data_IF_024962289619
#
_entry.id   IF_024962289619
#
_cell.length_a   1.000
_cell.length_b   1.000
_cell.length_c   1.000
_cell.angle_alpha   90.00
_cell.angle_beta   90.00
_cell.angle_gamma   90.00
#
_symmetry.space_group_name_H-M   'P 1'
#
loop_
_entity.id
_entity.type
_entity.pdbx_description
1 polymer ?
#
# COMPACT_ATOMS: atom_id res chain seq x y z
N UNK A 1 -6.38 78.40 -14.13
CA UNK A 1 -6.33 77.61 -12.90
C UNK A 1 -7.50 76.86 -13.55
N UNK A 2 -7.74 75.62 -13.98
CA UNK A 2 -8.59 74.66 -14.06
C UNK A 2 -8.79 73.74 -13.25
N UNK A 3 -9.34 73.64 -12.02
CA UNK A 3 -9.38 72.19 -11.00
C UNK A 3 -9.99 71.06 -11.57
N UNK A 4 -9.93 70.06 -11.70
CA UNK A 4 -10.14 68.93 -12.26
C UNK A 4 -10.94 67.71 -11.07
N UNK A 5 -12.33 67.78 -10.96
CA UNK A 5 -12.53 67.07 -9.99
C UNK A 5 -11.91 65.69 -9.66
N UNK A 6 -11.05 65.21 -8.73
CA UNK A 6 -10.48 63.51 -8.19
C UNK A 6 -11.98 63.08 -7.86
N UNK A 7 -11.76 61.92 -9.17
CA UNK A 7 -12.63 61.13 -9.47
C UNK A 7 -12.74 59.46 -8.33
N UNK A 8 -13.97 59.30 -7.54
CA UNK A 8 -13.10 58.59 -5.92
C UNK A 8 -13.72 56.76 -6.74
N UNK A 9 -14.15 56.95 -7.85
CA UNK A 9 -14.05 55.52 -8.33
C UNK A 9 -12.93 54.31 -9.13
N UNK A 10 -12.24 55.48 -9.53
CA UNK A 10 -10.77 54.93 -9.77
C UNK A 10 -9.84 54.00 -8.89
N UNK A 11 -9.93 54.57 -7.40
CA UNK A 11 -9.02 53.54 -5.99
C UNK A 11 -9.98 52.69 -5.78
N UNK A 12 -11.03 52.74 -6.15
CA UNK A 12 -11.82 51.12 -4.93
C UNK A 12 -11.64 50.37 -5.99
N UNK A 13 -11.45 50.24 -7.31
CA UNK A 13 -11.08 48.94 -8.22
C UNK A 13 -9.68 48.90 -8.21
N UNK A 14 -8.57 49.78 -7.95
CA UNK A 14 -7.38 48.96 -7.70
C UNK A 14 -7.27 48.48 -6.30
N UNK A 15 -7.96 48.67 -5.21
CA UNK A 15 -7.74 48.08 -4.00
C UNK A 15 -8.54 46.33 -4.04
N UNK A 16 -9.70 46.27 -5.08
CA UNK A 16 -10.26 45.27 -5.44
C UNK A 16 -9.58 44.23 -6.10
N UNK A 17 -8.70 45.05 -7.03
CA UNK A 17 -7.87 44.00 -8.58
C UNK A 17 -6.94 43.50 -7.04
N UNK A 18 -5.93 43.66 -6.46
CA UNK A 18 -4.49 43.56 -5.94
C UNK A 18 -5.33 42.90 -4.21
N UNK A 19 -6.29 42.91 -3.95
CA UNK A 19 -6.53 42.01 -2.84
C UNK A 19 -6.91 40.74 -3.64
N UNK A 20 -7.58 40.61 -4.77
CA UNK A 20 -8.05 39.29 -5.69
C UNK A 20 -6.35 38.58 -5.59
N UNK A 21 -5.85 39.45 -5.94
CA UNK A 21 -4.33 38.76 -7.04
C UNK A 21 -3.74 38.18 -5.41
N UNK A 22 -3.82 38.90 -4.88
CA UNK A 22 -2.83 38.72 -3.62
C UNK A 22 -2.90 37.28 -2.92
N UNK A 23 -4.79 37.18 -3.00
CA UNK A 23 -5.30 35.63 -2.09
C UNK A 23 -5.24 34.39 -3.33
N UNK A 24 -5.19 34.82 -4.64
CA UNK A 24 -4.50 33.77 -5.89
C UNK A 24 -3.17 33.26 -5.54
N UNK A 25 -2.21 34.27 -5.54
CA UNK A 25 -0.63 33.84 -5.49
C UNK A 25 -0.68 33.24 -3.93
N UNK A 26 -1.06 34.00 -3.02
CA UNK A 26 -1.24 32.69 -1.85
C UNK A 26 -1.82 31.40 -1.54
N UNK A 27 -2.86 31.47 -2.43
CA UNK A 27 -3.70 30.06 -2.42
C UNK A 27 -2.73 29.00 -3.50
N UNK A 28 -1.65 29.48 -4.34
CA UNK A 28 -1.26 28.96 -5.22
C UNK A 28 0.41 28.53 -4.68
N UNK A 29 1.10 29.23 -3.91
CA UNK A 29 1.85 29.08 -3.13
C UNK A 29 2.14 28.11 -1.85
N UNK A 30 0.95 28.02 -1.20
CA UNK A 30 0.28 27.33 -0.41
C UNK A 30 0.00 25.72 -0.97
N UNK A 31 -0.09 25.56 -2.38
CA UNK A 31 -0.71 24.71 -2.61
C UNK A 31 0.75 23.97 -3.53
N UNK A 32 1.74 24.73 -3.63
CA UNK A 32 2.94 24.65 -3.83
C UNK A 32 3.91 23.59 -2.97
N UNK A 33 3.66 24.44 -1.83
CA UNK A 33 4.69 24.40 -1.15
C UNK A 33 3.94 22.95 -0.22
N UNK A 34 2.86 22.24 -0.50
CA UNK A 34 1.96 21.41 0.28
C UNK A 34 2.69 20.28 -0.21
N UNK A 35 2.94 20.34 -1.91
CA UNK A 35 3.00 19.04 -3.14
C UNK A 35 4.36 19.18 -2.83
N UNK A 36 5.14 20.04 -2.74
CA UNK A 36 7.03 19.81 -1.94
C UNK A 36 7.26 18.91 -0.90
N UNK A 37 6.06 19.84 0.08
CA UNK A 37 6.29 18.77 1.66
C UNK A 37 5.90 17.75 1.19
N UNK A 38 4.88 17.01 0.50
CA UNK A 38 4.76 15.78 0.25
C UNK A 38 5.62 14.82 -0.22
N UNK A 39 5.78 15.52 -1.50
CA UNK A 39 6.91 14.75 -2.43
C UNK A 39 7.90 14.61 -1.57
N UNK A 40 8.87 15.65 -0.82
CA UNK A 40 9.92 15.62 0.22
C UNK A 40 9.64 14.23 1.32
N UNK A 41 8.70 14.08 1.91
CA UNK A 41 8.53 13.41 3.18
C UNK A 41 7.93 11.80 2.39
N UNK A 42 7.58 11.71 1.46
CA UNK A 42 7.12 10.69 0.29
C UNK A 42 9.02 9.86 -0.20
N UNK A 43 9.43 10.78 -0.86
CA UNK A 43 10.58 10.65 -1.32
C UNK A 43 12.19 10.67 -0.38
N UNK A 44 11.92 10.97 0.82
CA UNK A 44 13.06 10.66 2.06
C UNK A 44 12.79 9.37 2.38
N UNK A 45 11.83 8.23 2.37
CA UNK A 45 12.19 7.53 2.62
C UNK A 45 12.48 5.99 1.61
N UNK A 46 12.56 6.69 0.66
CA UNK A 46 13.05 5.93 -0.79
C UNK A 46 14.42 6.04 -0.87
N UNK A 47 15.19 5.25 0.08
CA UNK A 47 16.85 4.76 -0.56
C UNK A 47 16.40 4.29 -1.73
N UNK A 48 17.43 5.29 -2.98
CA UNK A 48 17.62 4.59 -3.67
C UNK A 48 19.29 4.34 -3.79
N UNK A 49 19.26 2.47 -4.29
CA UNK A 49 20.77 2.15 -4.67
C UNK A 49 21.50 2.99 -5.70
N UNK A 50 22.58 2.58 -6.06
CA UNK A 50 23.60 3.43 -6.43
C UNK A 50 23.27 3.19 -8.26
N UNK A 51 22.57 2.31 -8.54
CA UNK A 51 22.12 1.52 -9.48
C UNK A 51 20.50 1.74 -9.90
N UNK A 52 20.37 3.35 -9.39
CA UNK A 52 18.50 3.39 -9.49
C UNK A 52 17.51 2.88 -9.19
N UNK A 53 17.70 1.58 -8.62
CA UNK A 53 16.38 0.82 -8.58
C UNK A 53 16.19 0.99 -6.40
N UNK A 54 14.71 1.22 -6.17
CA UNK A 54 13.86 1.38 -5.65
C UNK A 54 14.61 0.33 -4.50
N UNK A 55 15.18 0.45 -3.46
CA UNK A 55 15.58 -0.79 -2.06
C UNK A 55 13.91 -1.62 -1.51
N UNK A 56 13.04 -1.70 -2.58
CA UNK A 56 11.59 -2.75 -1.65
C UNK A 56 12.24 -3.43 -0.35
N UNK A 57 12.84 -3.97 -0.25
CA UNK A 57 13.37 -4.39 1.25
C UNK A 57 13.70 -3.82 2.35
N UNK A 58 14.23 -2.48 1.98
CA UNK A 58 14.47 -1.47 3.14
C UNK A 58 12.61 -0.50 3.59
N UNK A 59 12.08 -0.14 2.04
CA UNK A 59 10.75 0.29 2.19
C UNK A 59 9.91 -0.37 3.51
N UNK A 60 9.92 -1.94 3.38
CA UNK A 60 9.02 -2.77 3.95
C UNK A 60 9.18 -2.79 5.42
N UNK A 61 10.94 -2.38 5.97
CA UNK A 61 11.53 -2.67 7.01
C UNK A 61 12.37 -3.53 7.41
N UNK A 62 13.02 -3.98 6.30
CA UNK A 62 14.19 -4.89 6.13
C UNK A 62 13.78 -6.19 6.42
N UNK A 63 14.38 -6.84 6.57
CA UNK A 63 14.69 -8.71 7.24
C UNK A 63 13.62 -8.78 7.74
N UNK A 64 13.88 -7.41 9.04
CA UNK A 64 13.49 -7.49 10.35
C UNK A 64 11.81 -7.21 10.21
N UNK A 65 11.61 -6.00 9.70
CA UNK A 65 9.80 -5.60 9.67
C UNK A 65 9.33 -7.17 8.74
N UNK A 66 9.69 -7.85 7.95
CA UNK A 66 9.22 -9.17 7.44
C UNK A 66 8.95 -10.61 8.31
N UNK A 67 9.84 -10.52 9.35
CA UNK A 67 9.99 -11.88 10.22
C UNK A 67 8.78 -11.01 11.44
N UNK A 68 8.48 -9.77 11.87
CA UNK A 68 8.40 -9.38 12.45
C UNK A 68 6.37 -9.45 12.32
N UNK A 69 6.51 -8.77 11.31
CA UNK A 69 4.94 -9.50 10.47
C UNK A 69 4.34 -10.51 10.63
N UNK A 70 5.40 -11.34 9.62
CA UNK A 70 4.83 -12.75 9.28
C UNK A 70 4.91 -14.10 11.16
N UNK A 71 5.97 -13.46 11.26
CA UNK A 71 5.97 -14.54 13.33
C UNK A 71 4.58 -14.36 14.32
N UNK A 72 3.87 -13.68 14.19
CA UNK A 72 2.08 -13.73 15.13
C UNK A 72 1.51 -14.83 14.43
N UNK A 73 1.36 -15.35 12.65
CA UNK A 73 0.72 -16.03 11.34
C UNK A 73 1.47 -17.78 11.88
N UNK A 74 2.77 -17.51 12.08
CA UNK A 74 3.89 -18.83 12.12
C UNK A 74 3.41 -19.39 13.21
N UNK A 75 3.49 -18.40 14.00
CA UNK A 75 3.56 -19.01 15.95
C UNK A 75 1.69 -19.55 15.99
N UNK A 76 0.80 -19.30 15.15
CA UNK A 76 -0.51 -19.30 15.39
C UNK A 76 -0.42 -20.54 14.90
N UNK A 77 0.42 -20.87 13.11
CA UNK A 77 0.54 -22.50 12.34
C UNK A 77 0.53 -23.59 13.08
N UNK A 78 2.10 -22.88 14.33
CA UNK A 78 2.99 -23.88 14.78
C UNK A 78 2.15 -24.88 16.20
N UNK A 79 2.12 -23.50 16.81
CA UNK A 79 0.73 -23.89 17.51
C UNK A 79 -0.66 -24.67 17.93
N UNK A 80 -0.82 -24.07 16.48
CA UNK A 80 -2.16 -25.41 16.41
C UNK A 80 -1.90 -26.48 15.79
N UNK A 81 -0.74 -26.44 15.08
CA UNK A 81 -0.58 -27.75 14.36
C UNK A 81 0.28 -29.11 15.62
N UNK A 82 0.28 -28.76 16.38
CA UNK A 82 1.11 -28.92 17.40
C UNK A 82 0.03 -29.73 18.78
N UNK A 83 -0.48 -28.21 18.77
CA UNK A 83 -1.64 -28.95 20.04
C UNK A 83 -3.04 -29.09 19.86
N UNK A 84 -3.68 -28.68 18.35
CA UNK A 84 -4.60 -28.94 18.34
C UNK A 84 -6.25 -27.95 18.90
N UNK A 85 -5.26 -26.83 19.85
CA UNK A 85 -5.76 -26.07 20.63
C UNK A 85 -6.15 -24.14 19.76
N UNK A 86 -7.03 -24.44 19.55
CA UNK A 86 -7.28 -22.99 18.76
C UNK A 86 -7.14 -21.63 19.92
N UNK A 87 -7.50 -21.99 20.82
CA UNK A 87 -7.14 -21.04 22.08
C UNK A 87 -6.26 -20.42 22.00
N UNK A 88 -5.36 -21.82 22.54
CA UNK A 88 -4.25 -21.55 22.89
C UNK A 88 -3.29 -20.70 21.82
N UNK A 89 -3.04 -21.62 20.60
CA UNK A 89 -2.85 -20.62 19.19
C UNK A 89 -3.59 -19.28 19.27
N UNK A 90 -4.60 -18.59 19.44
CA UNK A 90 -5.00 -17.60 19.23
C UNK A 90 -3.99 -16.33 20.82
N UNK A 91 -4.18 -17.43 21.47
CA UNK A 91 -3.75 -16.21 22.22
C UNK A 91 -2.04 -16.14 22.22
N UNK A 92 -1.09 -16.76 22.04
CA UNK A 92 0.34 -16.90 21.54
C UNK A 92 0.24 -15.74 20.61
N UNK A 93 -0.45 -16.53 19.21
CA UNK A 93 -0.37 -15.34 17.73
C UNK A 93 -1.04 -13.61 18.31
N UNK A 94 -1.77 -13.45 19.33
CA UNK A 94 -2.27 -12.08 19.93
C UNK A 94 -0.76 -11.41 21.04
N UNK A 95 -0.41 -12.60 21.97
CA UNK A 95 0.59 -11.79 22.62
C UNK A 95 1.97 -11.27 21.74
N UNK A 96 2.28 -12.77 20.86
CA UNK A 96 3.38 -12.21 20.24
C UNK A 96 3.01 -11.48 19.57
N UNK A 97 2.44 -10.31 18.55
CA UNK A 97 1.52 -9.47 17.94
C UNK A 97 1.65 -8.26 19.09
N UNK A 98 1.25 -8.07 20.15
CA UNK A 98 1.41 -7.74 20.87
C UNK A 98 2.84 -7.04 21.85
N UNK A 99 3.42 -7.89 21.98
CA UNK A 99 4.87 -8.06 22.06
C UNK A 99 5.54 -6.76 21.07
N UNK A 100 5.49 -7.44 20.09
CA UNK A 100 6.28 -6.94 18.90
C UNK A 100 5.63 -5.05 18.37
N UNK A 101 4.97 -5.35 19.26
CA UNK A 101 3.92 -4.12 19.18
C UNK A 101 4.45 -3.08 20.27
N UNK A 102 4.85 -3.57 21.16
CA UNK A 102 5.21 -2.86 22.26
C UNK A 102 6.73 -2.37 21.89
N UNK A 103 7.46 -3.46 21.96
CA UNK A 103 8.88 -3.03 20.95
C UNK A 103 8.98 -2.30 20.24
N UNK A 104 8.22 -2.23 19.36
CA UNK A 104 7.86 -1.06 17.94
C UNK A 104 8.10 0.65 18.59
N UNK A 105 7.28 0.41 19.89
CA UNK A 105 7.12 1.57 20.21
C UNK A 105 8.09 1.94 21.47
N UNK A 106 8.70 1.09 22.30
CA UNK A 106 9.81 1.51 22.88
C UNK A 106 11.37 2.14 21.74
N UNK A 107 11.11 1.51 20.66
CA UNK A 107 12.41 2.00 19.66
C UNK A 107 12.17 3.13 19.25
N UNK A 108 10.79 3.78 19.33
CA UNK A 108 10.15 5.14 18.85
C UNK A 108 9.90 4.89 16.95
N UNK A 109 9.74 3.77 16.38
CA UNK A 109 9.54 3.50 15.12
C UNK A 109 8.04 4.17 15.05
N UNK A 110 7.75 4.28 13.99
CA UNK A 110 6.47 4.71 13.15
C UNK A 110 5.15 3.91 14.22
N UNK A 111 4.38 4.77 14.59
CA UNK A 111 3.46 4.11 15.28
C UNK A 111 2.30 3.41 14.18
N UNK A 112 1.87 3.86 13.44
CA UNK A 112 0.70 3.18 11.87
C UNK A 112 1.27 1.89 11.64
N UNK A 113 2.34 1.52 11.08
CA UNK A 113 2.51 0.21 10.74
C UNK A 113 2.78 -0.77 11.97
N UNK A 114 3.43 0.06 13.55
CA UNK A 114 2.82 -0.92 14.53
C UNK A 114 1.76 -1.72 15.38
N UNK A 115 0.95 -0.45 15.30
CA UNK A 115 -0.92 -0.39 15.21
C UNK A 115 -1.81 -1.31 14.70
N UNK A 116 -1.30 -1.31 12.92
CA UNK A 116 -1.83 -2.22 11.81
C UNK A 116 -1.23 -3.88 12.50
N UNK A 117 -0.64 -3.96 12.54
CA UNK A 117 -0.17 -4.82 12.48
C UNK A 117 -0.99 -5.62 13.42
N UNK A 118 -1.20 -5.03 14.86
CA UNK A 118 -1.77 -6.10 16.30
C UNK A 118 -3.28 -6.29 15.83
N UNK A 119 -4.10 -4.66 14.92
CA UNK A 119 -5.19 -5.18 14.94
C UNK A 119 -5.51 -5.99 13.85
N UNK A 120 -4.77 -6.29 12.87
CA UNK A 120 -5.09 -6.60 11.87
C UNK A 120 -4.56 -8.42 12.19
N UNK A 121 -3.62 -9.06 13.29
CA UNK A 121 -3.96 -9.91 14.45
C UNK A 121 -5.07 -10.24 14.93
N UNK A 122 -5.51 -9.33 15.53
CA UNK A 122 -6.84 -9.67 16.54
C UNK A 122 -8.05 -9.72 15.60
N UNK A 123 -8.17 -8.89 14.68
CA UNK A 123 -9.47 -9.26 14.00
C UNK A 123 -9.60 -10.86 13.28
N UNK A 124 -8.39 -10.95 12.80
CA UNK A 124 -7.94 -12.87 12.81
C UNK A 124 -8.33 -13.68 13.36
N UNK A 125 -7.60 -13.35 14.90
CA UNK A 125 -8.04 -13.94 16.13
C UNK A 125 -9.36 -13.84 16.49
N UNK A 126 -10.50 -12.96 16.49
CA UNK A 126 -11.45 -12.11 16.87
C UNK A 126 -12.70 -13.38 16.12
N UNK A 127 -12.00 -13.60 14.51
CA UNK A 127 -12.99 -14.47 13.77
C UNK A 127 -12.84 -15.70 13.88
N UNK A 128 -11.99 -16.37 14.11
CA UNK A 128 -11.71 -17.74 14.08
C UNK A 128 -12.53 -17.81 15.75
N UNK A 129 -12.18 -17.18 16.87
CA UNK A 129 -12.13 -17.51 18.17
C UNK A 129 -13.93 -17.16 17.74
N UNK A 130 -14.65 -16.45 17.56
CA UNK A 130 -15.87 -16.32 17.37
C UNK A 130 -16.98 -17.11 16.78
N UNK A 131 -16.19 -17.80 15.57
CA UNK A 131 -16.57 -19.72 14.84
C UNK A 131 -16.12 -20.79 15.49
N UNK A 132 -14.89 -20.82 16.38
CA UNK A 132 -14.38 -22.17 16.59
C UNK A 132 -13.89 -22.51 15.80
N UNK A 133 -13.52 -22.15 14.48
CA UNK A 133 -12.75 -23.00 12.92
C UNK A 133 -11.60 -22.13 13.32
N UNK A 134 -10.33 -23.03 13.19
CA UNK A 134 -9.07 -22.34 12.79
C UNK A 134 -8.99 -21.78 11.62
N UNK A 135 -9.53 -22.26 10.79
CA UNK A 135 -9.43 -21.53 8.89
C UNK A 135 -9.65 -20.62 9.10
N UNK A 136 -10.72 -20.07 9.60
CA UNK A 136 -11.36 -18.78 9.96
C UNK A 136 -10.34 -17.88 10.48
N UNK A 137 -9.44 -17.85 10.89
CA UNK A 137 -8.30 -17.19 11.15
C UNK A 137 -7.43 -16.40 10.20
N UNK A 138 -7.43 -16.90 8.91
CA UNK A 138 -7.50 -16.76 7.56
C UNK A 138 -8.40 -15.82 6.59
N UNK A 139 -9.38 -15.58 7.10
CA UNK A 139 -10.93 -15.19 6.64
C UNK A 139 -10.48 -13.75 5.99
N UNK A 140 -10.28 -12.92 6.56
CA UNK A 140 -10.27 -11.56 6.86
C UNK A 140 -8.96 -11.06 5.57
N UNK A 141 -7.83 -11.98 5.51
CA UNK A 141 -7.28 -12.01 4.63
C UNK A 141 -7.75 -12.30 2.80
N UNK A 142 -8.37 -13.35 3.38
CA UNK A 142 -9.14 -13.26 1.77
C UNK A 142 -10.55 -12.14 1.29
N UNK A 143 -10.72 -11.76 2.32
CA UNK A 143 -12.04 -10.32 1.76
C UNK A 143 -10.56 -9.00 1.53
N UNK A 144 -9.49 -9.24 2.01
CA UNK A 144 -8.45 -8.04 1.77
C UNK A 144 -7.58 -8.29 0.11
N UNK A 145 -7.80 -9.63 0.25
CA UNK A 145 -7.26 -9.94 -1.39
C UNK A 145 -8.13 -9.92 -2.29
N UNK A 146 -9.60 -10.42 -2.04
CA UNK A 146 -10.41 -9.84 -3.17
C UNK A 146 -10.80 -8.42 -3.32
N UNK A 147 -10.96 -8.13 -2.43
CA UNK A 147 -11.06 -6.01 -2.42
C UNK A 147 -10.12 -5.57 -3.62
N UNK A 148 -9.07 -5.95 -3.22
CA UNK A 148 -7.55 -5.49 -3.83
C UNK A 148 -7.91 -6.10 -5.51
N UNK A 149 -8.19 -7.31 -5.81
CA UNK A 149 -8.31 -8.48 -6.86
C UNK A 149 -9.30 -7.26 -7.56
N UNK A 150 -10.51 -7.01 -7.26
CA UNK A 150 -11.30 -6.23 -7.90
C UNK A 150 -11.04 -4.66 -8.08
N UNK A 151 -10.26 -4.12 -7.20
CA UNK A 151 -9.82 -2.65 -7.27
C UNK A 151 -8.77 -2.95 -8.43
N UNK A 152 -7.95 -3.40 -8.68
CA UNK A 152 -6.95 -3.54 -10.16
C UNK A 152 -7.84 -4.02 -10.83
N UNK A 153 -8.51 -4.83 -11.24
CA UNK A 153 -8.97 -5.39 -12.39
C UNK A 153 -10.30 -3.90 -12.77
N UNK A 154 -11.07 -3.55 -11.58
CA UNK A 154 -11.92 -2.19 -11.96
C UNK A 154 -10.54 -1.06 -12.53
N UNK A 155 -9.15 -0.65 -11.71
CA UNK A 155 -8.82 0.19 -12.34
C UNK A 155 -8.22 0.18 -14.05
N UNK A 156 -7.80 -1.09 -14.00
CA UNK A 156 -7.61 -1.52 -15.89
C UNK A 156 -8.80 -1.09 -16.62
N UNK A 157 -10.46 -1.63 -16.46
CA UNK A 157 -11.24 -1.45 -16.90
C UNK A 157 -11.75 0.61 -16.93
N UNK A 158 -11.45 0.98 -16.40
CA UNK A 158 -11.63 2.69 -16.21
C UNK A 158 -10.16 3.09 -16.36
N UNK A 159 -9.71 2.50 -17.49
CA UNK A 159 -8.12 3.02 -17.55
C UNK A 159 -7.45 3.69 -17.06
N UNK A 160 -7.32 3.72 -15.54
CA UNK A 160 -6.09 3.96 -14.57
C UNK A 160 -5.63 3.18 -14.13
N UNK A 161 -4.78 2.13 -14.60
CA UNK A 161 -4.33 1.12 -13.83
C UNK A 161 -3.45 1.47 -12.96
N UNK A 162 -3.84 1.32 -12.13
CA UNK A 162 -2.92 0.89 -10.44
C UNK A 162 -1.29 1.07 -10.11
N UNK A 163 -0.77 0.33 -11.09
CA UNK A 163 0.37 0.57 -11.48
C UNK A 163 0.90 1.04 -11.90
N UNK A 164 0.29 1.98 -12.83
CA UNK A 164 0.72 2.86 -13.62
C UNK A 164 0.25 4.35 -12.80
N UNK A 165 0.08 4.19 -11.83
CA UNK A 165 -0.32 5.07 -10.91
C UNK A 165 1.08 5.05 -9.87
N UNK A 166 1.32 4.10 -9.18
CA UNK A 166 2.55 3.83 -8.42
C UNK A 166 3.60 3.87 -9.00
N UNK A 167 3.75 3.52 -9.93
CA UNK A 167 5.36 2.96 -11.01
C UNK A 167 5.32 4.27 -11.64
N UNK A 168 4.68 4.69 -12.10
CA UNK A 168 4.90 6.24 -12.85
C UNK A 168 5.06 7.00 -12.38
N UNK A 169 4.76 7.34 -10.52
CA UNK A 169 5.16 8.37 -9.68
C UNK A 169 6.65 7.79 -9.09
N UNK A 170 6.79 6.54 -9.20
CA UNK A 170 7.99 6.49 -8.29
C UNK A 170 9.39 6.61 -9.82
N UNK A 171 8.88 6.31 -10.52
CA UNK A 171 9.44 6.56 -12.00
C UNK A 171 10.17 8.49 -12.54
N UNK A 172 8.98 9.11 -11.82
CA UNK A 172 8.84 10.66 -12.01
C UNK A 172 8.07 10.94 -13.26
N UNK A 173 7.43 10.18 -14.03
CA UNK A 173 6.38 10.07 -15.07
C UNK A 173 5.56 10.81 -15.16
N UNK A 174 4.76 10.97 -13.58
CA UNK A 174 4.03 11.24 -13.05
C UNK A 174 2.32 11.03 -13.69
N UNK A 175 1.92 11.63 -14.44
CA UNK A 175 0.49 11.17 -15.19
C UNK A 175 1.15 10.93 -16.95
N UNK A 176 2.24 11.85 -17.19
CA UNK A 176 2.64 11.73 -18.18
C UNK A 176 2.47 10.32 -19.61
N UNK A 177 2.59 9.32 -18.64
CA UNK A 177 2.31 8.20 -19.35
C UNK A 177 1.06 7.88 -19.98
N UNK A 178 0.19 8.07 -19.35
CA UNK A 178 -1.53 8.32 -20.16
C UNK A 178 -1.81 8.63 -21.03
N UNK A 179 -0.99 9.45 -21.59
CA UNK A 179 -0.49 10.49 -22.89
C UNK A 179 0.07 9.50 -24.18
N UNK A 180 0.61 8.33 -23.95
CA UNK A 180 1.66 7.83 -24.47
C UNK A 180 0.86 6.09 -24.65
N UNK A 181 0.26 5.71 -25.66
CA UNK A 181 -0.35 4.14 -25.51
C UNK A 181 0.10 3.19 -25.16
N UNK A 182 1.78 2.90 -25.83
CA UNK A 182 2.42 1.96 -25.50
C UNK A 182 2.93 2.11 -23.70
N UNK A 183 2.97 3.09 -23.25
CA UNK A 183 2.87 3.45 -21.82
C UNK A 183 1.98 2.88 -21.09
N UNK A 184 0.27 2.96 -21.71
CA UNK A 184 -0.68 2.80 -20.66
C UNK A 184 -0.84 1.43 -21.25
N UNK A 185 -0.73 0.75 -21.82
CA UNK A 185 -0.70 -1.04 -22.28
C UNK A 185 0.17 -1.42 -21.25
N UNK A 186 1.65 -0.94 -21.32
CA UNK A 186 2.39 -1.96 -20.22
C UNK A 186 1.53 -1.73 -19.05
N UNK A 187 1.58 -0.49 -18.15
CA UNK A 187 1.38 0.10 -17.03
C UNK A 187 -0.55 -1.03 -16.97
N UNK A 188 -1.16 -1.30 -17.97
CA UNK A 188 -1.92 -2.27 -17.79
C UNK A 188 -1.64 -3.48 -17.59
N UNK A 189 -0.50 -4.07 -18.39
CA UNK A 189 -0.19 -5.35 -18.37
C UNK A 189 0.43 -5.72 -16.67
N UNK A 190 1.06 -4.37 -16.25
CA UNK A 190 1.54 -4.87 -14.87
C UNK A 190 0.67 -4.64 -14.28
N UNK A 191 -0.70 -4.00 -14.22
CA UNK A 191 -1.53 -3.93 -12.99
C UNK A 191 -2.05 -5.55 -13.06
N UNK A 192 -2.39 -6.04 -14.81
CA UNK A 192 -3.17 -7.61 -14.71
C UNK A 192 -2.08 -8.84 -14.28
N UNK A 193 -0.63 -8.39 -14.10
CA UNK A 193 0.22 -9.35 -13.45
C UNK A 193 0.29 -9.32 -11.65
N UNK A 194 -0.40 -8.10 -11.35
CA UNK A 194 -0.32 -7.69 -9.81
C UNK A 194 -2.00 -8.19 -9.67
N UNK A 195 -2.61 -8.42 -10.48
CA UNK A 195 -4.30 -9.11 -10.14
C UNK A 195 -3.89 -10.67 -10.45
N UNK A 196 -3.26 -11.04 -11.15
CA UNK A 196 -3.09 -12.38 -11.38
C UNK A 196 -2.88 -12.89 -9.97
N UNK A 197 -1.93 -12.27 -9.38
CA UNK A 197 -1.17 -12.95 -8.20
C UNK A 197 -1.84 -12.74 -7.20
N UNK A 198 -2.80 -11.81 -6.64
CA UNK A 198 -3.92 -11.88 -6.18
C UNK A 198 -4.79 -12.72 -6.33
N UNK A 199 -5.47 -13.15 -7.55
CA UNK A 199 -5.94 -13.85 -8.07
C UNK A 199 -6.24 -15.61 -8.09
N UNK A 200 -4.51 -15.65 -7.90
CA UNK A 200 -3.96 -16.80 -7.61
C UNK A 200 -3.75 -17.63 -6.37
N UNK A 201 -3.46 -16.39 -5.57
CA UNK A 201 -3.84 -16.76 -4.43
C UNK A 201 -5.20 -17.43 -3.74
N UNK A 202 -6.14 -17.17 -3.87
CA UNK A 202 -7.53 -16.89 -3.68
C UNK A 202 -7.94 -18.78 -4.02
N UNK A 203 -7.78 -18.47 -5.56
CA UNK A 203 -7.85 -19.82 -6.12
C UNK A 203 -7.47 -21.18 -5.57
N UNK A 204 -6.22 -20.95 -4.87
CA UNK A 204 -5.82 -21.62 -3.90
C UNK A 204 -6.02 -21.92 -2.49
N UNK A 205 -6.26 -20.73 -2.11
CA UNK A 205 -6.14 -20.85 -0.64
C UNK A 205 -7.49 -21.05 -0.15
N UNK A 206 -9.08 -20.63 -1.01
CA UNK A 206 -10.16 -20.74 -1.02
C UNK A 206 -10.95 -22.38 -1.09
N UNK A 207 -10.10 -23.47 -1.61
CA UNK A 207 -10.50 -24.84 -1.59
C UNK A 207 -10.18 -25.09 -0.27
N UNK A 208 -8.44 -24.45 -0.13
CA UNK A 208 -8.13 -25.38 1.20
C UNK A 208 -9.04 -24.78 1.97
N UNK A 209 -9.69 -24.24 2.09
CA UNK A 209 -10.30 -23.48 3.62
C UNK A 209 -11.48 -24.19 3.26
N UNK A 210 -12.40 -24.34 2.56
CA UNK A 210 -13.49 -25.20 2.35
C UNK A 210 -13.13 -26.92 2.68
N UNK A 211 -12.06 -27.02 2.54
CA UNK A 211 -11.59 -28.29 3.19
C UNK A 211 -11.09 -28.82 4.14
N UNK A 212 -11.03 -27.64 5.24
CA UNK A 212 -10.84 -27.71 6.55
C UNK A 212 -9.53 -27.68 6.65
N UNK A 213 -8.21 -27.71 5.61
CA UNK A 213 -7.23 -27.99 5.71
C UNK A 213 -6.48 -27.04 6.08
N UNK A 214 -6.53 -26.48 7.57
CA UNK A 214 -5.73 -25.64 8.24
C UNK A 214 -4.31 -25.37 8.31
N UNK A 215 -3.80 -26.61 8.26
CA UNK A 215 -2.23 -26.28 8.55
C UNK A 215 -1.67 -25.95 6.92
N UNK A 216 -2.20 -26.72 5.75
CA UNK A 216 -1.86 -26.63 4.23
C UNK A 216 -2.38 -25.10 4.05
N UNK A 217 -3.65 -24.79 4.31
CA UNK A 217 -3.69 -23.04 4.04
C UNK A 217 -2.60 -22.27 5.01
N UNK A 218 -2.61 -22.40 6.33
CA UNK A 218 -1.38 -21.84 6.61
C UNK A 218 -0.24 -21.49 6.01
N UNK A 219 0.38 -23.24 5.61
CA UNK A 219 1.62 -23.34 4.86
C UNK A 219 1.66 -22.45 3.33
N UNK A 220 0.58 -22.67 2.65
CA UNK A 220 0.72 -22.10 1.66
C UNK A 220 0.35 -20.71 1.67
N UNK A 221 -0.04 -19.88 2.66
CA UNK A 221 -0.02 -18.25 2.99
C UNK A 221 1.55 -17.34 3.47
N UNK A 222 1.91 -19.07 4.03
CA UNK A 222 3.35 -18.18 4.03
C UNK A 222 4.11 -18.09 2.56
N UNK A 223 4.43 -19.58 2.21
CA UNK A 223 5.12 -19.50 0.62
C UNK A 223 3.91 -18.46 -0.35
N UNK A 224 2.96 -18.39 -0.38
CA UNK A 224 2.69 -17.83 -1.16
C UNK A 224 2.05 -16.09 -0.94
N UNK A 225 3.01 -15.78 0.57
CA UNK A 225 3.40 -14.48 0.89
C UNK A 225 4.02 -13.85 0.29
N UNK A 226 5.24 -12.77 0.99
CA UNK A 226 6.24 -12.37 0.65
C UNK A 226 6.57 -12.87 -0.96
N UNK A 227 7.50 -14.20 -0.92
CA UNK A 227 7.61 -14.47 -2.07
C UNK A 227 7.22 -14.18 -3.58
N UNK A 228 6.13 -14.68 -3.36
CA UNK A 228 5.02 -14.37 -4.74
C UNK A 228 4.73 -12.83 -5.10
N UNK A 229 4.30 -11.96 -4.04
CA UNK A 229 4.38 -10.70 -4.30
C UNK A 229 5.39 -10.36 -4.85
N UNK A 230 6.71 -10.53 -4.21
CA UNK A 230 8.16 -10.02 -4.46
C UNK A 230 8.49 -10.31 -5.68
N UNK A 231 8.05 -11.13 -6.71
CA UNK A 231 8.16 -12.01 -7.64
C UNK A 231 6.99 -11.14 -8.61
N UNK A 232 5.39 -11.09 -8.42
CA UNK A 232 4.64 -10.25 -8.86
C UNK A 232 5.05 -8.73 -8.93
N UNK A 233 5.50 -7.76 -8.14
CA UNK A 233 6.16 -6.83 -8.33
C UNK A 233 7.41 -7.21 -9.01
N UNK A 234 8.10 -6.98 -8.82
CA UNK A 234 9.33 -6.96 -9.43
C UNK A 234 8.87 -7.71 -11.14
N UNK A 235 8.17 -8.93 -11.76
CA UNK A 235 7.68 -8.44 -12.86
C UNK A 235 6.74 -8.00 -13.56
N UNK A 236 6.09 -7.11 -12.59
CA UNK A 236 5.11 -6.00 -13.53
C UNK A 236 6.04 -4.95 -13.34
N UNK A 237 6.96 -4.52 -12.53
CA UNK A 237 8.03 -3.65 -12.73
C UNK A 237 8.82 -3.63 -14.05
N UNK A 238 9.48 -4.76 -14.45
CA UNK A 238 9.78 -5.04 -15.25
C UNK A 238 9.20 -4.96 -16.37
N UNK A 239 7.97 -5.30 -17.01
CA UNK A 239 7.47 -5.40 -17.81
C UNK A 239 7.23 -4.29 -18.49
N UNK A 240 6.54 -3.12 -17.56
CA UNK A 240 6.19 -1.37 -17.25
C UNK A 240 7.90 -0.82 -17.22
N UNK A 241 8.69 -1.44 -17.60
CA UNK A 241 9.84 -0.51 -18.07
C UNK A 241 9.96 0.28 -19.26
N UNK A 242 10.26 1.52 -19.29
CA UNK A 242 10.49 2.13 -20.46
C UNK A 242 11.79 1.55 -21.92
N UNK A 243 11.01 1.14 -22.85
CA UNK A 243 12.00 0.72 -23.79
C UNK A 243 13.11 1.58 -23.86
N UNK A 244 14.03 1.05 -23.85
CA UNK A 244 15.42 2.18 -24.01
C UNK A 244 15.06 2.44 -25.81
N UNK A 245 15.01 3.66 -26.13
CA UNK A 245 15.05 4.18 -26.64
C UNK A 245 16.42 4.16 -27.44
N UNK A 246 17.00 3.39 -28.36
CA UNK A 246 18.33 3.12 -28.76
C UNK A 246 18.12 4.04 -30.15
#
# INVERSE_FOLDING_TARGET
MVNTPHDPQHSNNQYASDGAQSAETNSISGQESLGKSLSTSLGSNIRRTESGHVDVLHAIGGWRGLVETSLPSLLFLIFFTVNKDLNLALVIAVAAAGIFTVLRLIQRSKLIPAVSGIVGVAICAFTAFRTGNAADYYLPGFWTNGIYSVAFIASIIVGWPLAGLIFGYIRGEQLTWRQKPERLKAYKLATWIMATVLLLRLAIQIPLYYMNATEVLGAMRIVMGLPLYAAGIWLAWRVSDPAETS
#
